data_IF_661934993878
#
_entry.id   IF_661934993878
#
_cell.length_a   1.000
_cell.length_b   1.000
_cell.length_c   1.000
_cell.angle_alpha   90.00
_cell.angle_beta   90.00
_cell.angle_gamma   90.00
#
_symmetry.space_group_name_H-M   'P 1'
#
loop_
_entity.id
_entity.type
_entity.pdbx_description
1 polymer ?
#
# COMPACT_ATOMS: atom_id res chain seq x y z
N UNK A 1 18.10 7.48 -2.40
CA UNK A 1 19.24 8.58 -1.36
C UNK A 1 19.46 8.01 -0.10
N UNK A 2 20.85 8.66 0.36
CA UNK A 2 21.43 8.30 1.32
C UNK A 2 20.27 8.49 2.67
N UNK A 3 20.26 7.72 3.38
CA UNK A 3 18.99 8.28 4.96
C UNK A 3 20.20 9.01 5.44
N UNK A 4 19.62 9.55 6.05
CA UNK A 4 20.21 10.52 6.94
C UNK A 4 20.48 9.91 8.39
N UNK A 5 21.68 9.69 9.07
CA UNK A 5 21.85 9.24 9.62
C UNK A 5 22.44 10.48 11.29
N UNK A 6 21.58 9.65 12.09
CA UNK A 6 21.25 10.85 13.63
C UNK A 6 23.42 10.86 13.51
N UNK A 7 23.51 12.23 14.42
CA UNK A 7 24.88 12.24 15.56
C UNK A 7 24.76 11.79 16.37
N UNK A 8 26.67 10.98 16.64
CA UNK A 8 26.53 10.25 17.80
C UNK A 8 26.08 11.06 18.86
N UNK A 9 25.83 12.75 19.05
CA UNK A 9 25.76 13.38 20.13
C UNK A 9 23.52 12.67 20.50
N UNK A 10 23.19 12.97 19.64
CA UNK A 10 21.29 12.67 19.21
C UNK A 10 21.22 11.30 19.61
N UNK A 11 22.47 10.42 19.34
CA UNK A 11 22.18 8.78 19.73
C UNK A 11 22.04 9.13 20.81
N UNK A 12 23.55 9.17 21.73
CA UNK A 12 23.12 9.17 22.83
C UNK A 12 22.32 9.87 24.08
N UNK A 13 21.68 11.06 23.80
CA UNK A 13 20.82 11.80 24.01
C UNK A 13 19.35 10.93 23.89
N UNK A 14 18.85 9.88 22.61
CA UNK A 14 17.59 9.11 22.56
C UNK A 14 18.03 8.04 23.85
N UNK A 15 19.48 7.54 23.66
CA UNK A 15 19.72 6.52 24.36
C UNK A 15 18.73 6.56 26.12
N UNK A 16 19.88 7.74 26.42
CA UNK A 16 19.13 7.96 27.59
C UNK A 16 17.86 8.12 27.77
N UNK A 17 17.29 8.84 27.18
CA UNK A 17 15.50 9.07 27.14
C UNK A 17 14.88 7.80 26.96
N UNK A 18 15.55 6.35 26.75
CA UNK A 18 14.90 5.73 26.77
C UNK A 18 15.24 4.55 27.71
N UNK A 19 16.19 4.93 28.43
CA UNK A 19 16.75 4.48 29.52
C UNK A 19 15.66 4.30 30.72
N UNK A 20 14.83 3.38 31.43
CA UNK A 20 14.38 3.58 32.78
C UNK A 20 15.35 3.55 33.86
N UNK A 21 14.52 4.20 35.10
CA UNK A 21 15.41 4.34 35.96
C UNK A 21 15.81 3.18 37.02
N UNK A 22 15.76 2.36 36.32
CA UNK A 22 16.76 0.92 36.20
C UNK A 22 18.01 0.29 36.00
N UNK A 23 18.13 1.26 34.56
CA UNK A 23 19.19 0.78 34.02
C UNK A 23 18.88 0.38 32.79
N UNK A 24 17.75 -0.12 32.62
CA UNK A 24 17.30 -0.71 31.35
C UNK A 24 16.75 -0.16 30.33
N UNK A 25 17.32 -0.55 28.82
CA UNK A 25 16.53 0.15 27.74
C UNK A 25 15.12 -0.47 27.24
N UNK A 26 14.76 0.46 27.32
CA UNK A 26 13.11 -0.06 27.22
C UNK A 26 13.19 0.81 25.39
N UNK A 27 12.41 -0.35 24.49
CA UNK A 27 11.63 0.20 22.83
C UNK A 27 10.70 1.39 23.49
N UNK A 28 10.74 2.30 22.82
CA UNK A 28 9.78 3.38 23.04
C UNK A 28 8.57 3.33 22.05
N UNK A 29 8.03 1.85 21.08
CA UNK A 29 7.19 1.80 20.76
C UNK A 29 6.35 0.67 21.67
N UNK A 30 6.90 -0.03 22.20
CA UNK A 30 6.06 -1.18 22.87
C UNK A 30 6.57 -1.29 24.15
N UNK A 31 7.37 -0.52 24.59
CA UNK A 31 7.72 -0.54 25.83
C UNK A 31 8.04 -1.90 26.45
N UNK A 32 8.91 -2.42 25.79
CA UNK A 32 9.31 -3.71 25.69
C UNK A 32 11.38 -3.52 26.35
N UNK A 33 11.38 -4.09 27.75
CA UNK A 33 12.82 -4.07 27.91
C UNK A 33 13.80 -5.04 27.05
N UNK A 34 15.02 -4.12 26.11
CA UNK A 34 15.38 -4.79 25.24
C UNK A 34 16.53 -5.56 25.59
N UNK A 35 16.77 -5.23 26.94
CA UNK A 35 18.40 -5.52 28.10
C UNK A 35 19.25 -5.21 26.63
N UNK A 36 19.98 -7.15 26.54
CA UNK A 36 20.96 -7.27 25.34
C UNK A 36 20.70 -7.64 23.78
N UNK A 37 19.10 -7.61 23.92
CA UNK A 37 18.99 -7.51 22.32
C UNK A 37 19.00 -6.34 21.53
N UNK A 38 19.41 -6.39 20.06
CA UNK A 38 19.93 -5.04 19.00
C UNK A 38 18.77 -4.62 19.13
N UNK A 39 19.47 -3.02 19.43
CA UNK A 39 18.37 -2.56 18.39
C UNK A 39 18.79 -0.92 17.83
N UNK A 40 17.86 -0.17 17.14
CA UNK A 40 18.03 0.63 16.01
C UNK A 40 17.31 1.80 16.65
N UNK A 41 18.06 2.91 16.20
CA UNK A 41 17.05 4.23 16.17
C UNK A 41 16.40 4.70 14.82
N UNK A 42 15.58 4.80 14.97
CA UNK A 42 14.69 4.96 13.73
C UNK A 42 14.60 6.58 13.62
N UNK A 43 13.83 7.24 12.64
CA UNK A 43 12.84 8.00 12.49
C UNK A 43 11.60 8.39 12.61
N UNK A 44 11.45 8.96 13.29
CA UNK A 44 9.21 9.14 13.84
C UNK A 44 9.18 9.31 12.55
N UNK A 45 9.14 10.21 11.97
CA UNK A 45 8.95 10.71 10.06
C UNK A 45 9.64 10.09 9.37
N UNK A 46 9.18 9.30 8.51
CA UNK A 46 10.50 8.48 7.64
C UNK A 46 10.81 9.72 6.53
N UNK A 47 12.41 10.02 6.94
CA UNK A 47 12.91 10.71 5.68
C UNK A 47 12.64 11.34 4.23
N UNK A 48 11.74 9.93 3.74
CA UNK A 48 11.92 10.13 2.26
C UNK A 48 10.07 10.58 1.94
N UNK A 49 9.55 11.38 3.50
CA UNK A 49 8.20 12.46 3.16
C UNK A 49 8.87 13.72 3.56
N UNK A 50 9.77 13.67 4.32
CA UNK A 50 10.32 15.30 4.84
C UNK A 50 10.80 16.04 3.77
N UNK A 51 9.95 16.87 3.47
CA UNK A 51 10.31 17.88 2.56
C UNK A 51 11.48 19.14 3.03
N UNK A 52 11.56 19.58 3.53
CA UNK A 52 12.80 20.22 4.52
C UNK A 52 13.50 19.36 4.91
N UNK A 53 14.71 19.11 4.08
CA UNK A 53 16.25 18.56 4.34
C UNK A 53 17.10 19.49 4.75
N UNK A 54 16.39 20.63 4.80
CA UNK A 54 17.65 21.83 5.79
C UNK A 54 17.69 21.81 7.39
N UNK A 55 17.04 21.15 8.10
CA UNK A 55 16.91 21.29 9.47
C UNK A 55 17.37 20.16 9.96
N UNK A 56 18.20 20.79 11.06
CA UNK A 56 18.90 19.45 12.09
C UNK A 56 18.09 17.98 12.57
N UNK A 57 18.39 17.52 12.31
CA UNK A 57 17.79 16.00 13.60
C UNK A 57 18.20 16.48 14.58
N UNK A 58 17.08 16.14 15.53
CA UNK A 58 17.32 16.26 16.50
C UNK A 58 16.43 15.05 17.52
N UNK A 59 17.01 14.71 19.04
CA UNK A 59 16.42 13.67 19.35
C UNK A 59 14.62 13.60 19.59
N UNK A 60 14.12 14.61 19.17
CA UNK A 60 12.54 14.43 19.19
C UNK A 60 12.40 13.83 17.93
N UNK A 61 13.17 13.71 16.49
CA UNK A 61 13.09 13.17 15.77
C UNK A 61 13.24 11.86 15.60
N UNK A 62 14.02 11.15 15.96
CA UNK A 62 14.42 9.90 16.44
C UNK A 62 13.76 9.17 18.01
N UNK A 63 13.30 7.48 17.32
CA UNK A 63 13.03 7.09 18.45
C UNK A 63 13.52 5.64 18.58
N UNK A 64 13.76 5.41 20.00
CA UNK A 64 14.48 3.83 20.00
C UNK A 64 13.77 2.70 20.03
N UNK A 65 13.86 1.90 18.48
CA UNK A 65 12.91 0.83 18.39
C UNK A 65 13.96 -0.83 18.65
N UNK A 66 13.37 -1.48 19.14
CA UNK A 66 14.17 -2.82 19.27
C UNK A 66 13.32 -3.71 17.95
N UNK A 67 15.03 -3.86 17.17
CA UNK A 67 15.03 -4.83 15.85
C UNK A 67 13.89 -5.72 15.46
N UNK A 68 13.54 -6.60 17.08
CA UNK A 68 12.64 -7.89 16.73
C UNK A 68 11.02 -7.67 16.74
N UNK A 69 10.99 -6.39 17.22
CA UNK A 69 9.70 -5.87 17.93
C UNK A 69 9.24 -5.18 17.23
N UNK A 70 9.48 -3.54 17.04
CA UNK A 70 8.78 -2.50 16.38
C UNK A 70 9.46 -1.75 14.80
N UNK A 71 10.86 -2.16 14.77
CA UNK A 71 11.39 -1.48 13.95
C UNK A 71 10.74 -2.46 12.56
N UNK A 72 10.41 -3.52 11.98
CA UNK A 72 10.16 -4.25 10.98
C UNK A 72 8.38 -4.14 10.54
N UNK A 73 8.08 -3.99 11.90
CA UNK A 73 6.87 -3.69 11.55
C UNK A 73 6.58 -1.71 10.86
N UNK A 74 7.08 -1.03 11.96
CA UNK A 74 7.42 0.42 11.25
C UNK A 74 8.26 0.67 9.83
N UNK A 75 8.69 0.27 9.65
CA UNK A 75 9.76 -0.12 7.99
C UNK A 75 8.49 -0.63 7.20
N UNK A 76 7.59 -1.84 7.22
CA UNK A 76 6.87 -2.06 6.08
C UNK A 76 5.82 -0.79 5.86
N UNK A 77 5.24 -0.63 7.21
CA UNK A 77 4.22 0.35 6.99
C UNK A 77 4.89 2.27 6.35
N UNK A 78 6.26 2.32 6.63
CA UNK A 78 7.13 3.66 6.29
C UNK A 78 6.89 3.05 4.58
N UNK A 79 7.66 1.86 4.28
CA UNK A 79 7.67 1.86 3.19
C UNK A 79 6.55 1.82 1.97
N UNK A 80 5.28 1.70 2.61
CA UNK A 80 3.84 1.36 2.04
C UNK A 80 3.29 2.79 1.90
N UNK A 81 3.45 3.72 2.69
CA UNK A 81 3.23 5.26 2.79
C UNK A 81 3.66 6.07 2.00
N UNK A 82 5.23 5.79 1.71
CA UNK A 82 6.25 6.10 0.61
C UNK A 82 5.85 6.14 -0.47
N UNK A 83 5.50 4.79 -0.45
CA UNK A 83 4.66 4.47 -2.36
C UNK A 83 4.38 4.77 -2.75
N UNK A 84 2.78 5.28 -2.19
CA UNK A 84 1.59 5.91 -1.60
C UNK A 84 1.69 7.13 -2.46
N UNK A 85 2.65 8.06 -1.25
CA UNK A 85 2.88 9.84 -2.07
C UNK A 85 3.77 10.04 -2.87
N UNK A 86 4.24 8.98 -3.49
CA UNK A 86 5.17 8.84 -4.89
C UNK A 86 4.18 8.58 -5.66
N UNK A 87 3.52 7.60 -5.69
CA UNK A 87 1.94 7.51 -6.75
C UNK A 87 1.29 8.67 -6.78
N UNK A 88 0.82 9.62 -5.64
CA UNK A 88 0.08 10.75 -5.47
C UNK A 88 0.77 11.77 -6.46
N UNK A 89 2.02 11.90 -6.02
CA UNK A 89 3.27 12.45 -6.59
C UNK A 89 2.78 12.60 -8.46
N UNK A 90 3.20 11.74 -8.76
CA UNK A 90 3.62 10.84 -10.33
C UNK A 90 2.05 11.36 -10.83
N UNK A 91 0.66 11.02 -9.78
CA UNK A 91 -0.53 11.45 -11.03
C UNK A 91 -0.91 12.89 -10.16
N UNK A 92 -0.14 13.58 -9.56
CA UNK A 92 -0.54 15.10 -9.67
C UNK A 92 0.59 15.80 -10.65
N UNK A 93 1.69 15.39 -10.66
CA UNK A 93 2.63 15.61 -12.15
C UNK A 93 2.35 15.45 -13.55
N UNK A 94 0.84 14.34 -13.25
CA UNK A 94 0.69 13.91 -14.65
C UNK A 94 1.79 12.66 -15.78
N UNK A 95 3.11 12.51 -15.03
CA UNK A 95 3.99 11.74 -15.05
C UNK A 95 3.44 10.29 -15.32
N UNK A 96 2.54 10.10 -14.99
CA UNK A 96 1.74 8.75 -14.89
C UNK A 96 -0.10 8.72 -15.42
N UNK A 97 -0.02 8.65 -16.97
CA UNK A 97 -1.16 8.54 -17.70
C UNK A 97 -2.00 7.46 -17.06
N UNK A 98 -3.49 7.60 -16.82
CA UNK A 98 -3.88 6.74 -16.24
C UNK A 98 -4.12 5.59 -17.86
N UNK A 99 -3.93 4.34 -17.14
CA UNK A 99 -3.77 3.55 -18.42
C UNK A 99 -4.94 2.75 -18.46
N UNK A 100 -6.23 2.80 -18.22
CA UNK A 100 -7.41 2.51 -18.37
C UNK A 100 -7.90 3.75 -19.51
N UNK A 101 -7.98 3.47 -20.55
CA UNK A 101 -9.40 3.46 -21.36
C UNK A 101 -10.10 2.43 -21.07
N UNK A 102 -11.15 2.75 -20.50
CA UNK A 102 -12.61 1.88 -20.42
C UNK A 102 -12.83 1.61 -21.50
N UNK A 103 -12.42 0.81 -22.42
CA UNK A 103 -13.08 0.27 -23.49
C UNK A 103 -14.19 -0.66 -22.76
N UNK A 104 -15.10 -0.44 -23.09
CA UNK A 104 -16.28 -1.06 -22.64
C UNK A 104 -15.82 -1.95 -23.94
N UNK A 105 -15.83 -3.68 -23.69
CA UNK A 105 -15.89 -4.51 -24.41
C UNK A 105 -17.22 -4.75 -24.60
N UNK A 106 -17.66 -3.91 -26.10
CA UNK A 106 -18.98 -4.38 -26.17
C UNK A 106 -18.85 -5.83 -26.46
N UNK A 107 -19.52 -6.63 -25.60
CA UNK A 107 -19.99 -8.26 -25.36
C UNK A 107 -20.70 -8.33 -26.50
N UNK A 108 -20.00 -8.66 -27.64
CA UNK A 108 -21.12 -9.46 -28.81
C UNK A 108 -22.11 -11.03 -27.68
N UNK A 109 -23.41 -10.20 -28.15
CA UNK A 109 -23.98 -11.86 -28.00
C UNK A 109 -23.54 -12.97 -28.50
N UNK A 110 -24.06 -13.81 -27.63
CA UNK A 110 -23.36 -15.28 -27.54
C UNK A 110 -23.94 -15.76 -28.88
N UNK A 111 -23.89 -16.05 -29.62
CA UNK A 111 -24.24 -17.18 -30.70
C UNK A 111 -24.95 -18.02 -30.37
N UNK A 112 -26.32 -18.36 -30.93
CA UNK A 112 -27.28 -19.54 -30.21
C UNK A 112 -26.44 -20.60 -30.92
N UNK A 113 -26.14 -21.31 -29.71
CA UNK A 113 -25.45 -22.47 -30.35
C UNK A 113 -26.48 -23.70 -30.80
N UNK A 114 -27.75 -23.24 -29.96
CA UNK A 114 -28.81 -24.63 -30.29
C UNK A 114 -29.38 -24.71 -31.71
N UNK A 115 -29.71 -25.64 -32.28
CA UNK A 115 -30.44 -26.02 -33.35
C UNK A 115 -31.79 -24.96 -33.22
N UNK A 116 -31.89 -24.49 -33.95
CA UNK A 116 -33.53 -23.73 -34.06
C UNK A 116 -35.01 -25.21 -34.21
N UNK A 117 -35.84 -25.09 -33.52
CA UNK A 117 -36.45 -25.93 -33.57
C UNK A 117 -37.18 -26.34 -35.19
N UNK A 118 -37.58 -27.20 -35.50
CA UNK A 118 -38.36 -27.51 -36.97
C UNK A 118 -39.44 -26.58 -36.81
N UNK A 119 -39.60 -26.09 -38.24
CA UNK A 119 -40.79 -25.59 -38.58
C UNK A 119 -42.24 -26.32 -38.51
N UNK A 120 -43.32 -26.10 -37.88
CA UNK A 120 -44.31 -27.20 -37.90
C UNK A 120 -45.26 -27.12 -39.04
N UNK A 121 -45.02 -28.26 -39.66
CA UNK A 121 -45.70 -28.91 -41.23
C UNK A 121 -46.90 -29.14 -40.56
N UNK A 122 -47.65 -29.08 -41.75
CA UNK A 122 -48.84 -30.04 -41.80
C UNK A 122 -48.62 -31.21 -42.53
N UNK A 123 -49.81 -32.16 -41.85
CA UNK A 123 -49.67 -33.55 -42.85
C UNK A 123 -49.16 -33.35 -44.20
N UNK A 124 -49.28 -32.28 -45.17
CA UNK A 124 -49.09 -32.53 -46.53
C UNK A 124 -48.27 -31.24 -46.69
N UNK A 125 -46.93 -31.52 -45.27
CA UNK A 125 -45.80 -30.81 -45.95
C UNK A 125 -45.73 -29.28 -45.79
N UNK A 126 -47.05 -28.49 -45.72
CA UNK A 126 -47.21 -26.90 -45.69
C UNK A 126 -46.62 -26.37 -44.54
N UNK A 127 -46.18 -25.21 -44.46
CA UNK A 127 -45.72 -24.35 -43.14
C UNK A 127 -47.23 -24.05 -42.99
N UNK A 128 -47.49 -24.28 -41.81
CA UNK A 128 -48.09 -23.60 -40.51
C UNK A 128 -48.46 -22.46 -40.62
N UNK A 129 -48.83 -21.31 -41.40
CA UNK A 129 -48.99 -20.53 -40.54
C UNK A 129 -50.09 -20.19 -39.29
N UNK A 130 -49.08 -19.78 -38.44
CA UNK A 130 -50.31 -19.36 -36.91
C UNK A 130 -50.44 -18.17 -37.16
N UNK A 131 -51.42 -17.87 -37.63
CA UNK A 131 -52.00 -17.02 -37.96
C UNK A 131 -51.76 -16.08 -36.68
N UNK A 132 -51.91 -14.41 -36.38
CA UNK A 132 -51.65 -13.57 -36.02
C UNK A 132 -53.33 -13.74 -35.61
N UNK A 133 -53.35 -13.72 -34.46
CA UNK A 133 -54.72 -13.84 -33.84
C UNK A 133 -55.22 -11.84 -34.00
N UNK A 134 -56.02 -12.07 -34.63
CA UNK A 134 -56.67 -10.33 -34.37
C UNK A 134 -56.83 -9.87 -32.60
#
# INVERSE_FOLDING_TARGET
MARREFTKKVYAEIVKRAMRPNGDIACEGCGLILGKKPYHIDHIKADALEIDKSAKLTAKDGQLLGVDCCHKEKTKQDVAVISEAKRREEKHLGMKRPSSKLAKTIKEPKRLMKPLPPRKRDIFGRPVSEGISS
#
